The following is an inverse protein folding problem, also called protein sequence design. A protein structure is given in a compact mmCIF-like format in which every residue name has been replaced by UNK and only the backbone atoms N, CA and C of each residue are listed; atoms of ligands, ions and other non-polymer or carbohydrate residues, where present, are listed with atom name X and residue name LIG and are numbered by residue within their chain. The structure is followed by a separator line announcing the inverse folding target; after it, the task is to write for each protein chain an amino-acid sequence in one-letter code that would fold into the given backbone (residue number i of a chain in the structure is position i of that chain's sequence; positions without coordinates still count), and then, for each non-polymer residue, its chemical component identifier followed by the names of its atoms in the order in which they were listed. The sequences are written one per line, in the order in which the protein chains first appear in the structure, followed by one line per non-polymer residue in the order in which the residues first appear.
data_IF_846716122949
#
_entry.id   IF_846716122949
#
_cell.length_a   1.000
_cell.length_b   1.000
_cell.length_c   1.000
_cell.angle_alpha   90.00
_cell.angle_beta   90.00
_cell.angle_gamma   90.00
#
_symmetry.space_group_name_H-M   'P 1'
#
loop_
_entity.id
_entity.type
_entity.pdbx_description
1 polymer ?
#
# COMPACT_ATOMS: atom_id res chain seq x y z
N UNK A 1 37.02 6.06 -7.22
CA UNK A 1 36.01 6.75 -7.13
C UNK A 1 35.78 6.62 -5.44
N UNK A 2 35.48 7.34 -4.76
CA UNK A 2 35.17 7.05 -3.38
C UNK A 2 33.22 6.70 -3.35
N UNK A 3 33.04 5.71 -3.23
CA UNK A 3 32.05 5.16 -2.84
C UNK A 3 31.41 6.20 -1.72
N UNK A 4 30.20 6.26 -2.32
CA UNK A 4 28.86 7.41 -1.62
C UNK A 4 28.41 7.13 -0.74
N UNK A 5 27.67 7.56 0.14
CA UNK A 5 26.63 6.51 1.41
C UNK A 5 26.06 5.51 0.98
N UNK A 6 24.92 5.76 -0.14
CA UNK A 6 24.01 5.27 -1.25
C UNK A 6 24.72 3.67 -1.70
N UNK A 7 25.99 4.00 -2.27
CA UNK A 7 27.03 3.26 -2.68
C UNK A 7 27.47 2.28 -1.27
N UNK A 8 27.47 3.26 -0.29
CA UNK A 8 28.66 2.10 0.84
C UNK A 8 26.84 0.88 1.40
N UNK A 9 25.62 1.58 1.24
CA UNK A 9 24.65 0.83 1.25
C UNK A 9 24.54 0.03 0.74
N UNK A 10 24.90 -0.39 -0.66
CA UNK A 10 23.97 -1.21 -1.46
C UNK A 10 25.52 -2.20 -1.36
N UNK A 11 26.79 -2.01 -0.82
CA UNK A 11 28.13 -3.08 -0.67
C UNK A 11 27.92 -3.44 0.84
N UNK A 12 27.32 -3.04 1.75
CA UNK A 12 27.11 -3.54 3.10
C UNK A 12 26.29 -4.99 3.22
N UNK A 13 27.11 -5.86 3.49
CA UNK A 13 26.16 -6.93 3.87
C UNK A 13 25.27 -7.58 4.93
N UNK A 14 25.96 -6.62 5.74
CA UNK A 14 25.47 -6.31 7.46
C UNK A 14 24.91 -5.01 7.80
N UNK A 15 24.45 -4.53 7.03
CA UNK A 15 23.64 -3.00 7.79
C UNK A 15 22.68 -3.31 8.71
N UNK A 16 22.45 -2.98 9.49
CA UNK A 16 21.06 -3.28 10.71
C UNK A 16 20.08 -2.95 9.53
N UNK A 17 18.77 -3.51 9.29
CA UNK A 17 17.44 -3.00 8.44
C UNK A 17 16.93 -1.50 9.14
N UNK A 18 17.14 -0.85 10.30
CA UNK A 18 16.91 0.42 10.44
C UNK A 18 18.09 1.40 9.76
N UNK A 19 19.16 1.26 9.60
CA UNK A 19 20.46 1.94 9.46
C UNK A 19 20.49 2.25 8.17
N UNK A 20 20.07 1.14 7.06
CA UNK A 20 19.85 1.33 5.84
C UNK A 20 18.49 1.58 5.45
N UNK A 21 17.23 1.55 6.23
CA UNK A 21 16.33 2.50 5.91
C UNK A 21 16.22 3.77 6.07
N UNK A 22 17.40 4.33 6.89
CA UNK A 22 17.13 5.53 7.15
C UNK A 22 18.11 6.06 5.74
N UNK A 23 19.38 5.30 5.21
CA UNK A 23 19.59 5.90 4.35
C UNK A 23 18.81 5.74 3.21
N UNK A 24 18.25 5.18 2.63
CA UNK A 24 17.02 5.01 1.88
C UNK A 24 15.95 6.36 1.98
N UNK A 25 15.31 6.38 3.19
CA UNK A 25 14.40 7.54 3.79
C UNK A 25 15.08 9.03 3.70
N UNK A 26 16.86 9.30 3.32
CA UNK A 26 17.67 10.36 3.47
C UNK A 26 17.61 10.62 1.79
N UNK A 27 17.67 9.83 1.49
CA UNK A 27 17.88 9.46 -0.11
C UNK A 27 16.47 9.87 -0.99
N UNK A 28 15.30 9.13 -0.53
CA UNK A 28 14.26 10.05 -1.29
C UNK A 28 13.70 11.05 -1.01
N UNK A 29 14.20 11.86 0.24
CA UNK A 29 13.93 13.48 0.07
C UNK A 29 15.07 13.97 -1.01
N UNK A 30 15.88 13.53 -2.10
CA UNK A 30 16.90 14.16 -2.71
C UNK A 30 16.05 13.63 -3.97
N UNK A 31 15.38 12.56 -4.13
CA UNK A 31 15.11 11.89 -5.43
C UNK A 31 13.84 13.40 -6.11
N UNK A 32 14.19 13.66 -7.31
CA UNK A 32 13.86 14.75 -7.97
C UNK A 32 12.31 14.64 -8.53
N UNK A 33 12.38 12.95 -8.43
CA UNK A 33 11.11 12.37 -9.01
C UNK A 33 10.49 10.47 -8.52
N UNK A 34 9.77 9.94 -8.96
CA UNK A 34 8.89 8.95 -8.40
C UNK A 34 10.12 7.95 -7.73
N UNK A 35 9.61 7.57 -6.24
CA UNK A 35 9.99 6.78 -5.68
C UNK A 35 10.72 5.22 -6.15
N UNK A 36 9.93 4.71 -7.04
CA UNK A 36 10.35 3.75 -8.20
C UNK A 36 11.71 3.93 -8.32
N UNK A 37 12.78 5.04 -8.39
CA UNK A 37 13.79 4.76 -9.15
C UNK A 37 14.69 4.11 -8.52
N UNK A 38 14.70 4.39 -7.14
CA UNK A 38 15.15 4.05 -5.83
C UNK A 38 14.90 3.08 -5.29
N UNK A 39 13.25 2.12 -6.00
CA UNK A 39 13.40 0.81 -5.89
C UNK A 39 14.15 -0.59 -6.75
N UNK A 40 13.96 0.42 -7.65
CA UNK A 40 14.99 -0.34 -8.98
C UNK A 40 16.62 -0.66 -8.62
N UNK A 41 16.86 0.23 -7.85
CA UNK A 41 18.68 0.59 -7.51
C UNK A 41 18.43 -0.73 -6.56
N UNK A 42 17.25 -0.72 -5.37
CA UNK A 42 17.49 -1.62 -4.04
C UNK A 42 17.51 -2.88 -4.91
N UNK A 43 16.83 -3.40 -5.88
CA UNK A 43 16.12 -4.54 -6.56
C UNK A 43 17.52 -5.02 -7.37
N UNK A 44 18.03 -4.25 -8.02
CA UNK A 44 19.08 -4.77 -9.03
C UNK A 44 20.45 -5.26 -7.54
N UNK A 45 20.31 -4.74 -6.18
CA UNK A 45 21.34 -5.74 -5.50
C UNK A 45 20.71 -6.88 -4.86
N UNK A 46 19.64 -7.57 -4.42
CA UNK A 46 18.71 -8.70 -4.42
C UNK A 46 19.28 -9.65 -5.20
N UNK A 47 19.12 -9.65 -6.72
CA UNK A 47 19.42 -10.40 -7.79
C UNK A 47 19.98 -10.27 -8.28
N UNK A 48 21.35 -9.52 -8.01
CA UNK A 48 23.04 -9.99 -8.32
C UNK A 48 23.39 -9.77 -9.79
N UNK A 49 22.08 -8.66 -10.10
CA UNK A 49 22.56 -8.20 -12.02
C UNK A 49 23.15 -6.85 -11.60
N UNK A 50 24.79 -7.29 -11.62
CA UNK A 50 25.77 -6.46 -12.31
C UNK A 50 25.48 -5.54 -13.58
N UNK A 51 24.72 -5.43 -14.18
CA UNK A 51 24.84 -4.54 -15.20
C UNK A 51 23.37 -3.77 -15.15
N UNK A 52 23.84 -2.97 -14.62
CA UNK A 52 23.08 -1.57 -14.42
C UNK A 52 23.15 -0.31 -15.24
N UNK A 53 21.76 0.11 -15.48
CA UNK A 53 21.81 0.91 -16.95
C UNK A 53 22.96 2.08 -16.35
N UNK A 54 23.29 2.73 -17.50
CA UNK A 54 23.92 4.34 -17.15
C UNK A 54 23.15 4.96 -16.76
N UNK A 55 21.62 5.01 -17.42
CA UNK A 55 20.93 6.43 -16.58
C UNK A 55 20.78 6.23 -14.87
N UNK A 56 20.48 4.51 -14.67
CA UNK A 56 20.99 3.77 -13.27
C UNK A 56 22.17 4.64 -12.44
N UNK A 57 22.95 4.32 -12.97
CA UNK A 57 24.85 4.99 -12.65
C UNK A 57 24.77 6.59 -12.73
N UNK A 58 24.28 7.03 -13.66
CA UNK A 58 23.84 8.54 -13.35
C UNK A 58 23.02 8.87 -11.83
N UNK A 59 21.93 8.39 -11.57
CA UNK A 59 21.09 8.53 -10.65
C UNK A 59 21.57 8.24 -8.95
N UNK A 60 22.40 6.78 -9.20
CA UNK A 60 23.42 6.90 -7.75
C UNK A 60 24.05 7.69 -7.44
N UNK A 61 25.04 8.10 -8.68
CA UNK A 61 26.37 9.43 -8.53
C UNK A 61 25.15 10.18 -8.22
N UNK A 62 24.02 10.82 -8.60
CA UNK A 62 23.38 11.94 -8.67
C UNK A 62 22.87 12.31 -6.57
N UNK A 63 22.76 10.76 -6.40
CA UNK A 63 22.40 11.04 -4.50
C UNK A 63 23.63 10.69 -4.38
N UNK A 64 24.35 9.71 -4.59
CA UNK A 64 25.60 9.87 -3.88
C UNK A 64 26.13 11.17 -3.55
N UNK A 65 26.35 12.20 -4.66
CA UNK A 65 27.42 13.23 -4.28
C UNK A 65 26.24 14.35 -3.80
N UNK A 66 24.80 14.53 -3.12
CA UNK A 66 24.22 15.40 -2.32
C UNK A 66 23.79 14.62 -1.16
N UNK A 67 23.48 13.45 -1.14
CA UNK A 67 23.46 12.51 0.00
C UNK A 67 24.46 12.47 1.31
N UNK A 68 23.87 13.40 2.57
CA UNK A 68 24.73 13.62 3.49
C UNK A 68 24.66 12.97 4.54
N UNK A 69 25.92 12.77 5.56
CA UNK A 69 25.78 11.66 6.88
C UNK A 69 24.98 12.42 7.54
N UNK A 70 24.53 13.78 7.91
CA UNK A 70 23.20 14.69 8.95
C UNK A 70 22.25 14.26 8.65
N UNK A 71 21.90 14.03 6.88
CA UNK A 71 20.66 13.41 7.24
C UNK A 71 20.16 12.15 6.77
N UNK A 72 21.23 11.23 6.94
CA UNK A 72 21.13 10.10 7.68
C UNK A 72 20.68 9.21 8.88
N UNK A 73 22.47 10.17 9.71
CA UNK A 73 21.53 10.74 11.21
C UNK A 73 20.43 10.98 11.84
N UNK A 74 19.89 11.99 11.12
CA UNK A 74 18.74 12.75 11.41
C UNK A 74 17.19 11.33 11.04
N UNK A 75 17.28 10.72 9.95
CA UNK A 75 16.36 9.56 9.87
C UNK A 75 16.84 8.48 10.73
N UNK A 76 17.97 8.29 11.42
CA UNK A 76 18.48 7.16 12.02
C UNK A 76 17.85 7.43 13.26
N UNK A 77 17.99 8.59 13.66
CA UNK A 77 17.27 8.94 15.13
C UNK A 77 15.80 8.83 15.26
N UNK A 78 15.25 9.29 14.15
CA UNK A 78 14.05 9.63 13.96
C UNK A 78 13.20 8.18 14.11
N UNK A 79 14.10 7.19 13.19
CA UNK A 79 13.15 5.57 13.15
C UNK A 79 13.23 5.36 14.63
N UNK A 80 14.68 5.11 14.99
CA UNK A 80 14.63 4.78 16.75
C UNK A 80 13.72 5.16 17.91
N UNK A 81 14.14 6.86 17.82
CA UNK A 81 12.95 6.91 18.48
C UNK A 81 11.32 6.71 18.25
N UNK A 82 11.08 6.39 16.93
CA UNK A 82 9.58 5.86 16.72
C UNK A 82 9.02 4.59 16.74
N UNK A 83 10.32 3.74 16.75
CA UNK A 83 10.48 2.45 17.28
C UNK A 83 10.32 2.32 18.69
N UNK A 84 11.46 2.93 19.21
CA UNK A 84 11.39 3.20 20.87
C UNK A 84 9.85 3.37 21.52
N UNK A 85 9.05 4.71 20.78
CA UNK A 85 8.18 4.77 21.45
C UNK A 85 6.97 3.84 20.66
N UNK A 86 6.71 3.28 20.09
CA UNK A 86 6.08 2.21 19.90
C UNK A 86 6.50 0.94 18.90
N UNK A 87 6.33 -0.19 20.20
CA UNK A 87 6.73 -1.16 19.79
C UNK A 87 5.95 -2.61 18.55
N UNK A 88 4.90 -1.49 18.14
CA UNK A 88 4.07 -2.13 17.14
C UNK A 88 5.10 -1.53 16.09
N UNK A 89 5.57 -0.70 15.96
CA UNK A 89 6.27 0.19 14.78
C UNK A 89 7.03 -0.15 14.36
N UNK A 90 7.67 -0.32 12.74
CA UNK A 90 9.14 -0.99 12.24
C UNK A 90 8.69 -0.22 11.35
N UNK A 91 10.31 -0.79 10.05
CA UNK A 91 10.14 -0.20 8.93
C UNK A 91 10.92 -1.61 8.31
N UNK A 92 10.09 -1.18 6.94
CA UNK A 92 10.65 -2.86 6.13
C UNK A 92 10.72 -2.24 4.86
N UNK A 93 11.85 -2.04 3.77
CA UNK A 93 12.40 -2.22 3.06
C UNK A 93 11.95 -3.10 2.08
N UNK A 94 12.10 -2.77 0.49
CA UNK A 94 11.57 -3.76 -0.78
C UNK A 94 12.37 -5.16 -0.49
N UNK A 95 13.73 -4.96 -0.06
CA UNK A 95 14.60 -5.87 -0.11
C UNK A 95 14.58 -7.03 0.77
N UNK A 96 13.48 -6.53 2.12
CA UNK A 96 13.34 -7.64 3.53
C UNK A 96 12.35 -8.99 2.84
N UNK A 97 12.65 -9.86 3.35
CA UNK A 97 12.05 -11.13 2.84
C UNK A 97 10.47 -10.81 3.51
N UNK A 98 9.92 -10.00 3.98
CA UNK A 98 8.54 -9.95 5.20
C UNK A 98 8.11 -8.56 4.25
N UNK A 99 8.67 -8.39 3.57
CA UNK A 99 7.97 -7.37 2.33
C UNK A 99 6.81 -7.53 1.67
N UNK A 100 5.89 -7.10 1.40
CA UNK A 100 4.41 -7.69 0.84
C UNK A 100 4.81 -7.86 -0.58
N UNK A 101 4.41 -9.19 -0.93
CA UNK A 101 4.82 -9.20 -2.51
C UNK A 101 4.24 -8.99 -3.54
N UNK A 102 2.85 -8.97 -3.72
CA UNK A 102 2.16 -8.39 -4.80
C UNK A 102 2.75 -6.86 -4.66
N UNK A 103 2.68 -6.13 -3.27
CA UNK A 103 3.81 -4.36 -3.63
C UNK A 103 4.83 -4.82 -4.33
N UNK A 104 5.86 -5.34 -3.44
CA UNK A 104 6.98 -5.92 -4.43
C UNK A 104 6.70 -5.91 -5.62
N UNK A 105 5.98 -6.92 -6.66
CA UNK A 105 6.36 -7.29 -7.64
C UNK A 105 5.59 -6.01 -8.42
N UNK A 106 4.71 -5.15 -7.71
CA UNK A 106 4.42 -3.92 -8.79
C UNK A 106 5.22 -2.66 -9.26
N UNK A 107 4.47 -2.43 -10.41
CA UNK A 107 5.60 -0.86 -10.92
C UNK A 107 5.78 -0.01 -10.44
N UNK A 108 4.91 1.00 -9.41
CA UNK A 108 5.47 1.45 -8.66
C UNK A 108 5.40 1.51 -7.08
N UNK A 109 6.31 0.33 -6.89
CA UNK A 109 6.44 -0.63 -5.25
C UNK A 109 7.26 0.98 -4.94
N UNK A 110 6.98 0.98 -3.24
CA UNK A 110 7.91 2.35 -3.01
C UNK A 110 8.96 1.31 -2.00
N UNK A 111 10.21 2.02 -2.17
CA UNK A 111 11.74 1.21 -1.63
C UNK A 111 11.57 0.88 0.29
N UNK A 112 10.68 1.25 0.76
CA UNK A 112 10.23 1.13 2.05
C UNK A 112 8.79 1.40 2.40
N UNK A 113 8.33 0.80 3.57
CA UNK A 113 7.05 1.03 3.98
C UNK A 113 7.40 1.11 5.57
N UNK A 114 6.74 1.73 6.02
CA UNK A 114 6.72 2.11 7.70
C UNK A 114 5.27 1.09 7.82
N UNK A 115 5.53 0.45 8.93
CA UNK A 115 4.46 -0.63 9.49
C UNK A 115 4.23 -0.26 10.82
N UNK A 116 2.64 -0.35 11.58
CA UNK A 116 2.27 -0.41 12.72
C UNK A 116 1.33 -1.83 12.98
N UNK A 117 2.05 -2.97 13.45
CA UNK A 117 1.11 -4.50 12.99
C UNK A 117 2.25 -4.98 13.26
N UNK A 118 1.88 -6.29 12.74
CA UNK A 118 2.77 -7.36 12.18
C UNK A 118 2.82 -7.65 10.59
N UNK A 119 3.48 -7.37 10.18
CA UNK A 119 3.39 -8.02 8.67
C UNK A 119 2.70 -10.18 8.29
N UNK A 120 2.19 -10.41 7.76
CA UNK A 120 2.14 -11.64 7.90
C UNK A 120 1.68 -12.58 5.88
N UNK A 121 2.12 -13.73 6.24
CA UNK A 121 1.71 -14.37 4.44
C UNK A 121 0.43 -13.67 4.43
N UNK A 122 -0.72 -13.97 5.06
CA UNK A 122 -1.75 -13.60 4.66
C UNK A 122 -2.28 -12.67 3.59
N UNK A 123 -1.32 -11.56 4.05
CA UNK A 123 -1.64 -10.12 3.52
C UNK A 123 -1.32 -10.24 2.21
N UNK A 124 -0.85 -11.19 1.51
CA UNK A 124 -0.14 -11.75 -0.07
C UNK A 124 -1.72 -12.46 -0.60
N UNK A 125 -2.69 -12.85 -0.06
CA UNK A 125 -3.46 -13.63 0.14
C UNK A 125 -4.62 -12.72 0.41
N UNK A 126 -5.37 -11.48 -0.56
CA UNK A 126 -6.23 -10.58 0.00
C UNK A 126 -6.55 -9.73 -1.14
N UNK A 127 -7.50 -8.97 -0.75
CA UNK A 127 -8.72 -8.45 -1.90
C UNK A 127 -8.54 -6.79 -1.22
N UNK A 128 -8.52 -5.83 -2.16
CA UNK A 128 -8.81 -4.14 -1.67
C UNK A 128 -10.20 -4.25 -1.94
N UNK A 129 -11.16 -3.43 -1.20
CA UNK A 129 -12.61 -3.38 -1.21
C UNK A 129 -12.57 -1.50 -1.02
N UNK A 130 -12.94 -0.96 -2.21
CA UNK A 130 -12.55 0.45 -2.01
C UNK A 130 -14.28 0.77 -2.46
N UNK A 131 -13.95 2.53 -2.33
CA UNK A 131 -15.47 2.84 -2.71
C UNK A 131 -15.73 4.71 -2.25
N UNK A 132 -17.02 5.13 -2.25
CA UNK A 132 -17.44 5.95 -2.20
C UNK A 132 -17.44 6.58 -0.71
N UNK A 133 -16.78 7.77 -0.26
CA UNK A 133 -16.90 8.27 1.33
C UNK A 133 -18.36 8.68 1.59
N UNK A 134 -19.42 8.86 0.98
CA UNK A 134 -20.74 9.17 0.83
C UNK A 134 -21.74 8.02 0.46
N UNK A 135 -21.54 6.78 0.63
CA UNK A 135 -22.20 5.68 0.07
C UNK A 135 -23.20 5.74 0.64
N UNK A 136 -24.15 4.68 -0.27
CA UNK A 136 -25.54 4.33 0.29
C UNK A 136 -25.89 3.28 0.99
N UNK A 137 -26.54 3.38 1.62
CA UNK A 137 -27.17 2.02 2.62
C UNK A 137 -26.70 1.01 1.58
N UNK A 138 -27.17 0.60 1.08
CA UNK A 138 -27.19 -0.86 0.30
C UNK A 138 -25.76 -1.01 -0.40
N UNK A 139 -24.73 -0.47 -0.73
CA UNK A 139 -23.15 -0.23 -0.80
C UNK A 139 -22.87 -0.24 0.12
N UNK A 140 -23.11 0.33 1.45
CA UNK A 140 -22.47 0.43 2.94
C UNK A 140 -22.71 -1.23 3.50
N UNK A 141 -23.91 -2.29 3.09
CA UNK A 141 -24.41 -3.36 3.73
C UNK A 141 -23.87 -4.71 2.42
N UNK A 142 -23.33 -3.87 1.35
CA UNK A 142 -22.89 -4.85 0.56
C UNK A 142 -21.30 -4.99 0.85
N UNK A 143 -20.14 -4.13 0.69
CA UNK A 143 -19.29 -3.86 1.50
C UNK A 143 -19.10 -4.67 2.76
N UNK A 144 -19.97 -4.81 3.77
CA UNK A 144 -19.95 -5.40 4.40
C UNK A 144 -19.92 -6.46 4.77
N UNK A 145 -20.70 -6.90 3.29
CA UNK A 145 -21.58 -8.22 3.74
C UNK A 145 -20.34 -8.95 2.36
N UNK A 146 -19.69 -8.48 1.38
CA UNK A 146 -18.65 -8.99 0.63
C UNK A 146 -17.02 -8.94 1.63
N UNK A 147 -17.30 -8.10 2.51
CA UNK A 147 -15.86 -8.10 3.09
C UNK A 147 -15.85 -9.62 4.71
N UNK A 148 -17.41 -9.68 4.76
CA UNK A 148 -17.50 -10.79 5.54
C UNK A 148 -17.33 -11.82 4.89
N UNK A 149 -17.48 -12.38 3.69
CA UNK A 149 -17.48 -13.28 3.13
C UNK A 149 -16.22 -13.58 2.39
N UNK A 150 -15.58 -12.51 1.72
CA UNK A 150 -13.89 -12.77 1.62
C UNK A 150 -12.91 -13.32 3.58
N UNK A 151 -13.39 -12.32 4.07
CA UNK A 151 -12.98 -12.61 6.07
C UNK A 151 -13.14 -14.26 6.14
N UNK A 152 -14.01 -14.75 5.99
CA UNK A 152 -14.83 -16.19 6.58
C UNK A 152 -14.05 -16.95 5.12
N UNK A 153 -13.83 -16.64 4.47
CA UNK A 153 -12.96 -17.66 3.37
C UNK A 153 -11.17 -17.76 3.62
N UNK A 154 -10.62 -17.04 4.34
CA UNK A 154 -9.54 -17.11 4.56
C UNK A 154 -8.77 -16.03 4.32
N UNK A 155 -9.00 -14.88 3.59
CA UNK A 155 -8.86 -14.32 2.68
C UNK A 155 -8.51 -12.77 3.47
N UNK A 156 -7.81 -11.56 3.68
CA UNK A 156 -7.49 -10.45 3.98
C UNK A 156 -8.20 -9.25 3.14
N UNK A 157 -8.34 -8.30 3.49
CA UNK A 157 -9.28 -7.22 3.59
C UNK A 157 -8.46 -5.96 3.63
N UNK A 158 -7.97 -5.53 2.15
CA UNK A 158 -7.31 -4.31 2.05
C UNK A 158 -7.90 -3.06 2.11
N UNK A 159 -7.82 -1.92 2.56
CA UNK A 159 -8.51 -0.75 2.11
C UNK A 159 -7.90 0.76 2.90
N UNK A 160 -8.13 1.93 2.63
CA UNK A 160 -7.63 2.53 3.05
C UNK A 160 -8.19 3.91 4.36
N UNK A 161 -8.80 2.85 5.54
CA UNK A 161 -9.74 3.85 6.26
C UNK A 161 -10.27 4.99 5.92
N UNK A 162 -10.80 5.26 4.86
CA UNK A 162 -11.59 6.29 3.97
C UNK A 162 -13.09 6.22 5.20
N UNK A 163 -13.66 7.13 5.23
CA UNK A 163 -15.34 7.03 5.26
C UNK A 163 -15.81 6.45 4.77
N UNK A 164 -16.96 5.36 4.76
CA UNK A 164 -18.24 5.18 3.80
C UNK A 164 -17.26 3.84 3.69
N UNK A 165 -17.22 3.51 2.77
CA UNK A 165 -16.67 1.73 1.65
C UNK A 165 -15.80 1.12 2.44
N UNK A 166 -14.29 1.97 2.86
CA UNK A 166 -13.24 1.34 3.61
C UNK A 166 -13.74 1.18 5.26
N UNK A 167 -14.47 2.14 5.42
CA UNK A 167 -15.19 2.13 6.93
C UNK A 167 -15.37 0.55 7.45
N UNK A 168 -17.11 0.15 6.43
CA UNK A 168 -17.92 -0.87 6.33
C UNK A 168 -16.84 -1.98 5.85
N UNK A 169 -15.70 -2.13 5.07
CA UNK A 169 -15.30 -3.58 4.80
C UNK A 169 -14.21 -4.05 5.74
N UNK A 170 -13.27 -2.84 6.84
CA UNK A 170 -12.09 -3.10 7.87
C UNK A 170 -13.55 -3.56 8.99
N UNK A 171 -14.83 -3.26 9.07
CA UNK A 171 -15.19 -3.42 10.51
C UNK A 171 -15.75 -4.76 9.84
N UNK A 172 -16.10 -4.91 8.58
CA UNK A 172 -16.85 -6.28 8.67
C UNK A 172 -15.43 -7.31 9.20
N UNK A 173 -14.17 -7.59 8.31
CA UNK A 173 -13.34 -8.11 8.38
C UNK A 173 -12.85 -7.76 10.55
N UNK A 174 -12.70 -6.40 11.04
CA UNK A 174 -12.68 -6.91 12.86
C UNK A 174 -13.75 -7.57 13.40
N UNK A 175 -15.13 -7.26 12.80
CA UNK A 175 -16.23 -7.71 13.76
C UNK A 175 -16.09 -9.70 13.88
N UNK A 176 -15.84 -10.05 12.21
CA UNK A 176 -15.17 -11.68 12.69
C UNK A 176 -13.90 -12.06 13.10
N UNK A 177 -12.79 -11.04 13.51
CA UNK A 177 -11.39 -10.93 14.21
C UNK A 177 -10.79 -11.54 13.14
N UNK A 178 -11.00 -11.33 11.68
CA UNK A 178 -10.40 -11.88 10.65
C UNK A 178 -8.85 -10.45 10.34
N UNK A 179 -8.13 -11.04 9.22
CA UNK A 179 -6.81 -10.19 9.17
C UNK A 179 -7.36 -9.35 8.50
N UNK A 180 -7.00 -7.42 8.44
CA UNK A 180 -7.14 -6.74 7.64
C UNK A 180 -5.77 -5.73 7.58
N UNK A 181 -5.76 -4.80 6.08
CA UNK A 181 -4.62 -4.27 6.02
C UNK A 181 -5.19 -2.55 5.97
N UNK A 182 -4.50 -1.64 6.84
CA UNK A 182 -4.88 -0.35 6.83
C UNK A 182 -4.18 0.85 5.85
N UNK A 183 -4.18 0.92 4.61
CA UNK A 183 -3.52 1.72 4.09
C UNK A 183 -3.35 3.02 4.03
N UNK A 184 -2.00 4.00 5.02
CA UNK A 184 -2.71 5.35 5.42
C UNK A 184 -1.87 6.37 4.68
N UNK A 185 -2.99 7.67 3.72
CA UNK A 185 -2.40 8.64 2.84
C UNK A 185 -1.68 9.48 3.50
N UNK A 186 -0.72 9.37 4.70
CA UNK A 186 0.08 10.24 5.72
C UNK A 186 1.14 9.37 6.60
N UNK A 187 1.84 10.06 7.18
CA UNK A 187 2.91 9.49 7.50
C UNK A 187 2.54 9.01 9.14
N UNK A 188 3.12 7.68 9.20
CA UNK A 188 2.47 7.16 10.56
C UNK A 188 2.60 7.90 11.89
N UNK A 189 3.52 8.95 12.04
CA UNK A 189 3.74 9.94 13.25
C UNK A 189 2.43 10.87 13.09
N UNK A 190 1.54 11.28 12.07
CA UNK A 190 0.92 11.96 11.99
C UNK A 190 -0.68 11.38 12.80
N UNK A 191 -1.24 12.60 13.86
CA UNK A 191 -2.66 12.28 13.95
C UNK A 191 -3.93 11.30 12.49
N UNK A 192 -4.72 10.00 13.43
CA UNK A 192 -4.96 9.22 12.58
C UNK A 192 -6.31 10.54 11.84
N UNK A 193 -6.43 10.25 10.30
CA UNK A 193 -7.65 10.66 9.47
C UNK A 193 -8.43 10.12 8.50
N UNK A 194 -9.76 9.77 9.10
CA UNK A 194 -10.48 10.86 9.25
C UNK A 194 -10.24 10.34 10.93
N UNK A 195 -10.58 11.34 11.84
CA UNK A 195 -10.61 11.41 13.18
C UNK A 195 -11.48 10.24 13.84
N UNK A 196 -12.76 10.36 13.63
CA UNK A 196 -13.83 9.08 13.76
C UNK A 196 -13.01 7.73 13.59
N UNK A 197 -12.20 7.56 12.58
CA UNK A 197 -11.45 6.10 12.70
C UNK A 197 -10.54 5.72 13.75
N UNK A 198 -10.11 6.85 14.55
CA UNK A 198 -9.16 6.68 15.48
C UNK A 198 -9.13 4.61 16.34
N UNK A 199 -10.29 4.99 16.58
CA UNK A 199 -11.02 3.64 17.04
C UNK A 199 -11.09 2.39 16.00
N UNK A 200 -11.34 2.28 14.73
CA UNK A 200 -10.86 1.42 14.24
C UNK A 200 -9.91 0.86 13.76
N UNK A 201 -9.26 1.86 13.72
CA UNK A 201 -7.56 2.23 13.36
C UNK A 201 -6.87 1.42 14.26
N UNK A 202 -7.20 1.61 15.73
CA UNK A 202 -6.34 0.42 16.54
C UNK A 202 -6.89 -0.39 16.39
N UNK A 203 -8.30 -1.19 16.42
CA UNK A 203 -8.73 -2.30 16.45
C UNK A 203 -8.27 -3.27 15.02
N UNK A 204 -7.95 -2.55 13.65
CA UNK A 204 -7.03 -2.94 12.67
C UNK A 204 -5.87 -3.81 13.12
N UNK A 205 -5.02 -3.33 14.28
CA UNK A 205 -3.86 -4.26 14.77
C UNK A 205 -4.07 -4.78 16.20
N UNK A 206 -5.16 -5.51 16.07
CA UNK A 206 -5.84 -6.68 16.79
C UNK A 206 -5.14 -7.77 15.78
N UNK A 207 -5.32 -7.87 14.63
CA UNK A 207 -5.66 -9.05 13.97
C UNK A 207 -4.76 -8.43 12.61
N UNK A 208 -3.93 -7.20 12.55
CA UNK A 208 -4.53 -6.72 10.86
C UNK A 208 -2.75 -5.89 11.01
N UNK A 209 -2.66 -4.78 10.62
CA UNK A 209 -1.46 -3.95 10.28
C UNK A 209 -2.47 -2.91 9.84
N UNK A 210 -1.33 -1.45 10.17
CA UNK A 210 -1.61 0.30 9.13
C UNK A 210 -0.02 -0.14 8.43
N UNK A 211 0.01 0.60 7.52
CA UNK A 211 0.90 0.96 6.72
C UNK A 211 0.73 1.70 5.85
N UNK A 212 2.04 2.59 5.65
CA UNK A 212 2.47 3.66 4.61
C UNK A 212 3.59 3.92 4.42
N UNK A 213 4.08 4.59 2.91
CA UNK A 213 5.01 5.14 2.42
C UNK A 213 5.52 6.27 2.80
N UNK A 214 4.83 6.78 3.48
CA UNK A 214 5.05 8.62 3.66
C UNK A 214 5.97 8.90 4.74
N UNK A 215 6.64 9.69 4.63
CA UNK A 215 7.60 10.39 6.13
C UNK A 215 6.73 10.07 7.35
N UNK A 216 7.56 9.82 8.58
CA UNK A 216 6.36 9.95 9.87
C UNK A 216 5.83 10.93 9.88
N UNK A 217 6.47 12.21 9.66
CA UNK A 217 5.83 14.18 9.70
C UNK A 217 4.88 14.22 9.11
N UNK A 218 4.56 13.38 7.50
CA UNK A 218 3.73 13.83 6.42
C UNK A 218 2.00 14.04 6.67
N UNK A 219 1.80 15.04 6.85
CA UNK A 219 0.32 15.45 6.76
C UNK A 219 -0.71 14.17 5.41
N UNK A 220 -1.54 14.33 5.63
CA UNK A 220 -2.77 14.12 4.95
C UNK A 220 -2.92 15.08 3.96
N UNK A 221 -3.26 14.86 2.33
CA UNK A 221 -3.45 15.91 1.51
C UNK A 221 -4.35 15.54 0.41
N UNK A 222 -4.69 16.34 -0.67
CA UNK A 222 -5.57 15.60 -1.72
C UNK A 222 -4.95 14.44 -2.51
N UNK A 223 -3.18 15.30 -2.56
CA UNK A 223 -2.15 14.49 -3.57
C UNK A 223 -1.96 13.14 -2.80
N UNK A 224 -1.51 13.39 -1.48
CA UNK A 224 -1.17 11.95 -0.39
C UNK A 224 -2.10 10.86 -0.59
N UNK A 225 -3.60 10.86 -0.72
CA UNK A 225 -4.85 10.22 -1.07
C UNK A 225 -4.24 9.30 -2.20
N UNK A 226 -4.49 9.94 -3.46
CA UNK A 226 -4.91 9.92 -4.68
C UNK A 226 -3.28 8.86 -4.46
N UNK A 227 -1.57 9.39 -4.29
CA UNK A 227 -0.72 8.75 -4.22
C UNK A 227 -0.86 7.26 -3.65
N UNK A 228 -1.48 7.06 -2.37
CA UNK A 228 -1.54 6.30 -1.89
C UNK A 228 -2.35 4.92 -2.15
N UNK A 229 -3.35 5.43 -2.72
CA UNK A 229 -4.44 4.69 -3.64
C UNK A 229 -3.61 3.62 -4.25
N UNK A 230 -2.32 3.79 -5.27
CA UNK A 230 -1.66 2.89 -6.18
C UNK A 230 -0.94 2.02 -5.36
N UNK A 231 -0.52 1.93 -4.00
CA UNK A 231 -0.40 1.23 -3.11
C UNK A 231 -1.66 0.18 -2.45
N UNK A 232 -2.78 0.38 -1.84
CA UNK A 232 -3.90 -0.14 -1.97
C UNK A 232 -4.18 -1.18 -2.73
N UNK A 233 -4.23 -0.55 -4.48
CA UNK A 233 -4.09 -1.37 -5.22
C UNK A 233 -2.95 -2.74 -5.88
N UNK A 234 -1.96 -1.96 -5.53
CA UNK A 234 -0.87 -2.89 -5.39
C UNK A 234 -0.51 -4.42 -4.38
N UNK A 235 -1.33 -4.22 -3.40
CA UNK A 235 -1.23 -5.21 -2.54
C UNK A 235 -1.96 -6.14 -2.46
N UNK A 236 -2.79 -6.33 -3.51
CA UNK A 236 -4.04 -7.67 -3.21
C UNK A 236 -3.81 -7.76 -5.36
N UNK A 237 -4.06 -8.91 -5.53
CA UNK A 237 -4.72 -9.22 -7.29
C UNK A 237 -5.71 -8.29 -7.56
N UNK A 238 -6.91 -8.36 -6.72
CA UNK A 238 -8.03 -8.12 -6.77
C UNK A 238 -8.21 -7.19 -6.18
N UNK A 239 -9.06 -6.18 -6.92
CA UNK A 239 -9.74 -5.16 -6.19
C UNK A 239 -11.04 -4.70 -6.62
N UNK A 240 -11.81 -4.63 -5.45
CA UNK A 240 -13.35 -4.69 -5.96
C UNK A 240 -14.01 -3.17 -5.48
N UNK A 241 -14.22 -2.54 -6.37
CA UNK A 241 -15.03 -1.23 -6.19
C UNK A 241 -16.74 -1.66 -5.84
N UNK A 242 -17.09 -0.80 -4.84
CA UNK A 242 -18.44 -1.20 -4.51
C UNK A 242 -19.23 -0.03 -4.89
N UNK A 243 -18.78 1.35 -4.74
CA UNK A 243 -19.21 2.25 -5.20
C UNK A 243 -18.14 3.74 -5.55
N UNK A 244 -18.66 4.52 -6.27
CA UNK A 244 -18.15 5.54 -7.05
C UNK A 244 -18.14 6.71 -7.84
N UNK A 245 -18.52 7.78 -7.74
CA UNK A 245 -18.54 8.88 -8.82
C UNK A 245 -17.35 8.53 -10.00
N UNK A 246 -18.04 9.26 -11.39
CA UNK A 246 -17.15 9.45 -12.63
C UNK A 246 -15.74 10.41 -12.07
N UNK A 247 -15.76 11.20 -11.12
CA UNK A 247 -14.77 12.26 -10.66
C UNK A 247 -14.14 11.74 -9.24
N UNK A 248 -14.20 10.73 -8.57
CA UNK A 248 -13.91 10.00 -7.81
C UNK A 248 -12.46 9.72 -7.72
N UNK A 249 -11.54 9.39 -6.05
CA UNK A 249 -10.44 8.81 -5.82
C UNK A 249 -10.90 7.03 -5.99
N UNK A 250 -11.87 6.85 -5.95
CA UNK A 250 -11.94 5.11 -6.29
C UNK A 250 -12.19 5.04 -7.40
N UNK A 251 -12.14 5.72 -8.49
CA UNK A 251 -12.28 5.43 -9.90
C UNK A 251 -10.56 5.50 -9.91
N UNK A 252 -9.45 6.59 -9.41
CA UNK A 252 -8.46 6.65 -9.88
C UNK A 252 -7.19 5.32 -9.16
N UNK A 253 -8.39 4.57 -8.11
CA UNK A 253 -7.90 3.37 -7.66
C UNK A 253 -8.02 2.46 -8.66
N UNK A 254 -9.16 2.11 -9.16
CA UNK A 254 -9.83 1.78 -10.35
C UNK A 254 -8.59 1.60 -11.38
N UNK A 255 -8.21 2.64 -11.88
CA UNK A 255 -7.42 3.30 -12.88
C UNK A 255 -5.34 2.52 -12.72
N UNK A 256 -5.36 3.12 -11.46
CA UNK A 256 -4.21 2.07 -10.83
C UNK A 256 -4.18 0.62 -11.01
N UNK A 257 -5.12 0.11 -10.47
CA UNK A 257 -5.08 -1.59 -10.39
C UNK A 257 -4.98 -1.83 -11.52
N UNK A 258 -5.88 -1.15 -12.75
CA UNK A 258 -5.64 -1.66 -14.19
C UNK A 258 -4.14 -1.35 -14.84
N UNK A 259 -3.83 -0.79 -14.58
CA UNK A 259 -2.66 -0.14 -15.14
C UNK A 259 -1.52 -1.11 -14.34
N UNK A 260 -1.62 -1.43 -12.99
CA UNK A 260 -1.02 -2.27 -12.82
C UNK A 260 -1.24 -4.04 -12.98
N UNK A 261 -2.05 -4.46 -13.85
CA UNK A 261 -2.50 -5.36 -14.20
C UNK A 261 -3.22 -5.97 -13.76
N UNK A 262 -4.16 -5.47 -12.30
CA UNK A 262 -4.87 -6.55 -11.20
C UNK A 262 -5.85 -6.99 -11.71
N UNK A 263 -6.74 -7.46 -10.90
CA UNK A 263 -8.30 -7.76 -11.58
C UNK A 263 -9.25 -6.83 -10.54
N UNK A 264 -10.05 -6.32 -11.69
CA UNK A 264 -10.93 -5.29 -10.86
C UNK A 264 -12.40 -5.78 -10.96
N UNK A 265 -12.87 -5.82 -10.05
CA UNK A 265 -14.66 -5.80 -9.67
C UNK A 265 -14.87 -5.09 -9.47
N UNK A 266 -16.40 -5.09 -9.87
CA UNK A 266 -17.50 -3.77 -10.05
C UNK A 266 -18.65 -4.63 -9.52
N UNK A 267 -18.90 -3.91 -8.02
CA UNK A 267 -20.46 -4.23 -8.03
C UNK A 267 -21.36 -3.82 -8.67
N UNK A 268 -22.75 -4.95 -8.88
CA UNK A 268 -23.64 -4.46 -9.67
C UNK A 268 -24.29 -3.41 -9.67
N UNK A 269 -24.66 -3.04 -8.16
CA UNK A 269 -25.53 -1.96 -8.24
C UNK A 269 -24.49 -0.63 -7.99
N UNK A 270 -23.61 -0.85 -8.13
CA UNK A 270 -22.66 0.66 -8.72
C UNK A 270 -22.70 0.75 -10.31
N UNK A 271 -22.46 -0.31 -11.29
CA UNK A 271 -22.98 -0.32 -12.43
C UNK A 271 -23.89 -0.17 -12.68
N UNK A 272 -25.47 -0.40 -12.67
CA UNK A 272 -26.40 0.51 -12.50
C UNK A 272 -26.42 1.78 -12.77
N UNK A 273 -25.75 2.61 -11.09
CA UNK A 273 -25.81 3.95 -11.13
C UNK A 273 -24.48 4.72 -11.83
N UNK A 274 -24.00 3.59 -12.15
CA UNK A 274 -22.55 4.75 -13.16
C UNK A 274 -22.12 4.43 -14.12
N UNK A 275 -22.34 5.18 -15.64
CA UNK A 275 -22.25 5.03 -16.75
C UNK A 275 -20.76 4.57 -17.05
N UNK A 276 -20.22 4.94 -16.52
CA UNK A 276 -18.04 4.97 -16.68
C UNK A 276 -17.87 3.66 -16.03
N UNK A 277 -18.67 2.86 -14.92
CA UNK A 277 -18.11 1.68 -14.83
C UNK A 277 -18.86 0.39 -15.73
N UNK A 278 -19.78 0.67 -16.08
CA UNK A 278 -20.28 0.02 -17.93
C UNK A 278 -18.87 0.03 -18.70
N UNK A 279 -18.45 0.78 -18.85
CA UNK A 279 -17.85 1.22 -19.90
C UNK A 279 -16.22 0.66 -19.99
N UNK A 280 -15.70 0.62 -17.98
CA UNK A 280 -14.47 -0.03 -18.00
C UNK A 280 -14.84 -1.71 -18.00
N UNK A 281 -16.06 -1.81 -17.68
CA UNK A 281 -16.58 -3.60 -17.57
C UNK A 281 -16.23 -4.29 -19.09
N UNK A 282 -16.08 -3.74 -19.90
CA UNK A 282 -15.73 -4.17 -21.33
C UNK A 282 -13.79 -4.93 -21.55
N UNK A 283 -13.44 -4.32 -20.32
CA UNK A 283 -12.13 -4.74 -20.34
C UNK A 283 -11.91 -6.08 -19.82
N UNK A 284 -10.99 -6.61 -20.18
CA UNK A 284 -10.21 -8.39 -20.28
C UNK A 284 -10.43 -8.09 -18.22
N UNK A 285 -9.68 -7.35 -18.11
CA UNK A 285 -9.12 -7.97 -16.65
C UNK A 285 -10.53 -7.48 -15.34
N UNK A 286 -11.90 -6.91 -15.92
CA UNK A 286 -12.64 -6.40 -15.50
C UNK A 286 -13.90 -7.30 -15.31
N UNK A 287 -14.90 -7.95 -14.12
CA UNK A 287 -15.36 -8.42 -13.69
C UNK A 287 -16.69 -7.51 -12.99
N UNK A 288 -18.30 -7.84 -13.22
CA UNK A 288 -19.05 -7.64 -12.40
C UNK A 288 -19.72 -8.59 -11.86
N UNK A 289 -19.93 -8.12 -10.11
CA UNK A 289 -20.40 -9.31 -9.23
C UNK A 289 -21.41 -8.75 -8.86
N UNK A 290 -22.38 -9.49 -8.34
CA UNK A 290 -24.02 -9.19 -8.01
C UNK A 290 -23.49 -9.86 -6.34
N UNK A 291 -23.03 -10.67 -6.32
CA UNK A 291 -22.88 -11.75 -4.79
C UNK A 291 -21.86 -11.22 -3.90
N UNK A 292 -21.47 -11.43 -2.85
CA UNK A 292 -20.49 -11.75 -1.97
C UNK A 292 -19.72 -12.83 -1.82
N UNK A 293 -20.79 -14.18 -2.89
CA UNK A 293 -20.11 -15.33 -2.72
C UNK A 293 -19.58 -15.08 -4.86
N UNK A 294 -20.01 -14.40 -5.42
CA UNK A 294 -19.29 -13.99 -6.49
C UNK A 294 -17.66 -13.36 -6.43
N UNK A 295 -17.69 -13.14 -5.34
CA UNK A 295 -16.39 -12.16 -4.84
C UNK A 295 -15.33 -12.97 -4.63
N UNK A 296 -15.79 -14.04 -3.51
CA UNK A 296 -15.06 -14.99 -3.23
C UNK A 296 -14.42 -15.78 -4.39
N UNK A 297 -15.54 -16.01 -5.46
CA UNK A 297 -14.96 -16.98 -6.22
C UNK A 297 -14.01 -16.55 -7.16
N UNK A 298 -14.29 -15.06 -7.51
CA UNK A 298 -13.24 -14.50 -8.32
C UNK A 298 -12.23 -14.71 -7.30
N UNK A 299 -11.99 -14.31 -6.17
CA UNK A 299 -11.02 -14.15 -5.59
C UNK A 299 -9.84 -15.07 -5.31
N UNK A 300 -10.31 -16.52 -5.23
CA UNK A 300 -9.96 -17.97 -5.50
C UNK A 300 -9.59 -18.00 -6.93
N UNK A 301 -9.96 -17.64 -7.77
CA UNK A 301 -9.97 -17.87 -9.65
C UNK A 301 -8.03 -16.85 -9.74
N UNK A 302 -8.31 -15.99 -9.08
CA UNK A 302 -6.51 -14.93 -9.24
C UNK A 302 -5.50 -15.28 -7.95
N UNK A 303 -5.89 -16.51 -7.02
CA UNK A 303 -5.15 -16.84 -6.01
C UNK A 303 -4.75 -18.35 -6.01
N UNK A 304 -5.68 -19.35 -6.92
CA UNK A 304 -4.89 -20.18 -7.35
C UNK A 304 -3.67 -20.04 -8.32
#
# INVERSE_FOLDING_TARGET
MTIGLLGKLLDADDASSVDAAATVLAALELVPAHPRDLTDVLRTRSTGVRRVSERMNEFIRYIDQRLDERRVDFWLSTARKLTEQDSRLSLHMVTDHNFPRNLRESYDCPPLIWVRGELSPEDNSSISIIGSRRASRDSLDFSYEAASAVAKSGFCVISGLARGIDTAAHRAAIDLSARTVGVLGFGIGYPLYPPENAVLAEKILDNGVLLTYFPPSSPPTPSSFVARNSVISALSKVSLLVDGEEKSGSRTEVEFALQQGRRVLFWRGAAEKHSWIRLFAMQENVGIVESSDDVVDELRRAYV
#
